data_IF_218849970030
#
_entry.id   IF_218849970030
#
_cell.length_a   1.000
_cell.length_b   1.000
_cell.length_c   1.000
_cell.angle_alpha   90.00
_cell.angle_beta   90.00
_cell.angle_gamma   90.00
#
_symmetry.space_group_name_H-M   'P 1'
#
loop_
_entity.id
_entity.type
_entity.pdbx_description
1 polymer ?
#
# COMPACT_ATOMS: atom_id res chain seq x y z
N UNK A 1 -3.37 -14.47 -7.02
CA UNK A 1 -2.08 -13.65 -6.77
C UNK A 1 -3.02 -12.92 -5.79
N UNK A 2 -2.40 -12.47 -4.80
CA UNK A 2 -2.29 -11.75 -3.34
C UNK A 2 -2.74 -10.35 -3.34
N UNK A 3 -3.23 -9.60 -2.64
CA UNK A 3 -3.63 -8.09 -2.14
C UNK A 3 -1.92 -7.64 -2.48
N UNK A 4 -0.47 -8.32 -1.65
CA UNK A 4 0.14 -7.88 -1.52
C UNK A 4 1.20 -8.07 -2.78
N UNK A 5 0.54 -8.99 -3.42
CA UNK A 5 1.12 -9.02 -4.87
C UNK A 5 1.02 -8.22 -5.96
N UNK A 6 -0.44 -7.92 -5.85
CA UNK A 6 -1.04 -6.87 -6.52
C UNK A 6 -0.51 -5.51 -6.42
N UNK A 7 -0.77 -5.10 -4.95
CA UNK A 7 -0.41 -3.69 -4.84
C UNK A 7 1.24 -3.73 -5.07
N UNK A 8 2.11 -4.53 -5.04
CA UNK A 8 3.64 -4.40 -5.04
C UNK A 8 3.37 -4.04 -6.67
N UNK A 9 3.17 -4.93 -7.62
CA UNK A 9 2.96 -4.69 -8.98
C UNK A 9 2.33 -3.07 -9.47
N UNK A 10 1.31 -2.95 -8.82
CA UNK A 10 0.73 -1.85 -9.47
C UNK A 10 1.69 -0.79 -8.88
N UNK A 11 1.88 -0.47 -7.78
CA UNK A 11 2.83 0.34 -7.48
C UNK A 11 4.46 0.44 -8.41
N UNK A 12 5.21 -0.28 -8.10
CA UNK A 12 5.87 -0.33 -9.48
C UNK A 12 6.14 0.34 -10.49
N UNK A 13 4.78 -0.75 -11.37
CA UNK A 13 4.87 0.20 -12.73
C UNK A 13 4.08 1.46 -12.74
N UNK A 14 3.01 2.12 -11.72
CA UNK A 14 3.12 3.51 -11.49
C UNK A 14 3.75 4.37 -11.02
N UNK A 15 5.42 3.44 -10.90
CA UNK A 15 6.49 4.71 -10.61
C UNK A 15 6.76 4.70 -8.77
N UNK A 16 5.60 4.24 -7.98
CA UNK A 16 5.88 3.85 -6.82
C UNK A 16 6.84 3.35 -5.72
N UNK A 17 7.66 3.56 -5.05
CA UNK A 17 8.65 2.87 -4.57
C UNK A 17 8.07 2.06 -3.34
N UNK A 18 7.89 1.21 -2.72
CA UNK A 18 7.78 0.23 -1.60
C UNK A 18 9.29 0.36 -1.09
N UNK A 19 9.35 1.23 0.06
CA UNK A 19 10.28 1.23 1.25
C UNK A 19 11.01 0.26 2.11
N UNK A 20 9.56 -1.46 1.67
CA UNK A 20 9.56 -2.13 2.59
C UNK A 20 9.24 -1.92 3.99
N UNK A 21 8.52 -3.23 4.43
CA UNK A 21 8.87 -3.38 6.03
C UNK A 21 9.32 -4.74 6.14
N UNK A 22 10.51 -4.94 6.01
CA UNK A 22 11.75 -5.88 6.27
C UNK A 22 11.11 -6.17 7.99
N UNK A 23 10.16 -6.07 8.92
CA UNK A 23 10.45 -6.58 9.70
C UNK A 23 10.65 -7.74 10.24
N UNK A 24 11.79 -8.74 9.89
CA UNK A 24 11.96 -9.83 10.75
C UNK A 24 11.44 -10.35 11.83
N UNK A 25 11.03 -9.33 12.48
CA UNK A 25 10.56 -9.51 13.93
C UNK A 25 9.04 -10.27 13.44
N UNK A 26 8.22 -11.27 13.74
CA UNK A 26 7.93 -12.29 14.10
C UNK A 26 6.23 -11.59 14.58
N UNK A 27 5.94 -10.89 13.83
CA UNK A 27 4.91 -10.18 13.84
C UNK A 27 3.57 -11.23 12.79
N UNK A 28 2.56 -11.64 13.39
CA UNK A 28 1.25 -12.05 12.95
C UNK A 28 1.22 -11.68 11.28
N UNK A 29 1.27 -10.40 11.15
CA UNK A 29 1.13 -9.05 9.95
C UNK A 29 2.84 -8.46 9.13
N UNK A 30 2.56 -8.46 8.01
CA UNK A 30 3.57 -7.58 7.05
C UNK A 30 2.93 -6.15 6.84
N UNK A 31 3.76 -5.26 7.19
CA UNK A 31 3.73 -3.67 6.86
C UNK A 31 4.19 -3.45 5.40
N UNK A 32 4.04 -2.61 5.09
CA UNK A 32 4.77 -1.84 3.76
C UNK A 32 4.31 -0.30 3.55
N UNK A 33 5.30 0.39 3.23
CA UNK A 33 5.25 1.66 3.04
C UNK A 33 5.38 1.71 1.69
N UNK A 34 4.54 2.55 0.57
CA UNK A 34 4.67 2.80 -0.61
C UNK A 34 5.07 4.28 -0.42
N UNK A 35 6.10 4.62 -1.33
CA UNK A 35 6.28 6.50 -1.65
C UNK A 35 6.27 6.63 -3.18
N UNK A 36 5.51 7.71 -3.68
CA UNK A 36 5.84 7.98 -4.91
C UNK A 36 7.20 9.38 -4.87
N UNK A 37 8.09 9.06 -5.74
CA UNK A 37 9.03 9.84 -5.42
C UNK A 37 8.65 11.20 -6.16
N UNK A 38 9.16 12.49 -5.27
CA UNK A 38 9.31 14.18 -5.78
C UNK A 38 8.16 14.20 -5.10
N UNK A 39 6.74 13.74 -4.42
CA UNK A 39 5.36 13.86 -4.16
C UNK A 39 5.66 13.72 -2.70
N UNK A 40 4.33 14.61 -2.11
CA UNK A 40 3.92 14.58 -0.35
C UNK A 40 2.93 12.85 -0.10
N UNK A 41 2.88 12.06 -1.73
CA UNK A 41 2.05 11.03 -1.35
C UNK A 41 2.79 9.70 -0.77
N UNK A 42 2.22 9.47 -0.30
CA UNK A 42 2.49 7.92 0.50
C UNK A 42 1.12 6.93 0.65
N UNK A 43 1.34 5.03 1.01
CA UNK A 43 0.59 4.60 1.75
C UNK A 43 1.34 3.31 2.39
N UNK A 44 0.93 3.44 3.75
CA UNK A 44 0.81 2.57 4.29
C UNK A 44 -0.14 0.94 4.50
N UNK A 45 0.30 0.18 4.28
CA UNK A 45 -0.90 -0.99 4.06
C UNK A 45 -0.41 -2.34 5.17
N UNK A 46 -1.24 -2.78 5.95
CA UNK A 46 -0.66 -3.95 6.46
C UNK A 46 -1.30 -4.67 5.71
N UNK A 47 -0.47 -6.04 6.10
CA UNK A 47 -1.06 -7.26 5.09
C UNK A 47 -0.76 -8.72 6.26
N UNK A 48 -1.93 -9.87 6.38
CA UNK A 48 -1.79 -10.61 6.56
C UNK A 48 -0.12 -12.09 6.07
N UNK A 49 0.03 -12.71 7.03
CA UNK A 49 1.23 -12.88 6.53
C UNK A 49 0.72 -14.16 5.06
N UNK A 50 -0.41 -14.73 4.59
CA UNK A 50 -1.12 -15.36 3.65
C UNK A 50 -1.16 -13.78 2.12
N UNK A 51 -0.98 -12.25 2.59
CA UNK A 51 -0.30 -11.43 1.85
C UNK A 51 -2.24 -10.80 1.73
N UNK A 52 -3.19 -11.21 2.30
CA UNK A 52 -4.69 -10.44 2.37
C UNK A 52 -4.26 -9.65 2.70
N UNK A 53 -4.67 -8.24 2.68
CA UNK A 53 -4.77 -6.46 2.77
C UNK A 53 -5.45 -6.72 4.45
N UNK A 54 -5.27 -5.87 5.61
CA UNK A 54 -6.10 -6.08 6.45
C UNK A 54 -6.78 -4.66 6.68
N UNK A 55 -5.79 -3.63 6.95
CA UNK A 55 -6.21 -2.01 6.54
C UNK A 55 -4.55 -1.24 5.82
N UNK A 56 -5.32 -0.27 5.25
CA UNK A 56 -4.41 0.68 4.84
C UNK A 56 -4.70 2.59 5.36
N UNK A 57 -3.80 2.82 5.12
CA UNK A 57 -3.88 4.64 5.11
C UNK A 57 -3.14 5.19 3.78
N UNK A 58 -3.12 6.55 3.80
CA UNK A 58 -2.13 6.91 2.93
C UNK A 58 -2.10 8.82 2.36
N UNK A 59 -1.66 9.24 1.85
CA UNK A 59 -1.99 11.13 1.67
C UNK A 59 -1.52 10.70 0.50
N UNK A 60 -2.76 11.39 -0.63
CA UNK A 60 -2.77 11.88 -1.84
C UNK A 60 -1.45 12.82 -2.22
N UNK A 61 -1.23 13.28 -3.40
CA UNK A 61 -0.46 14.15 -4.07
C UNK A 61 -0.51 15.99 -3.83
N UNK A 62 -1.83 15.93 -3.34
CA UNK A 62 -2.86 16.91 -2.78
C UNK A 62 -2.75 17.26 -1.38
N UNK A 63 -1.98 16.10 -0.58
CA UNK A 63 -2.31 16.04 1.22
C UNK A 63 -3.44 15.62 1.80
N UNK A 64 -3.92 15.10 0.81
CA UNK A 64 -5.38 14.56 1.04
C UNK A 64 -5.31 13.41 2.05
N UNK A 65 -6.26 13.17 2.94
CA UNK A 65 -5.65 12.10 3.70
C UNK A 65 -6.61 10.65 3.69
N UNK A 66 -5.95 9.68 3.29
CA UNK A 66 -6.69 8.41 2.96
C UNK A 66 -6.74 7.07 3.61
N UNK A 67 -8.22 6.41 3.93
CA UNK A 67 -9.00 5.33 4.66
C UNK A 67 -8.49 4.54 4.30
N UNK A 68 -7.94 3.19 3.93
CA UNK A 68 -8.30 1.96 3.42
C UNK A 68 -9.07 1.19 3.94
N UNK A 69 -10.53 1.17 4.49
CA UNK A 69 -10.90 -0.30 5.25
C UNK A 69 -12.40 -0.58 4.61
N UNK A 70 -12.61 -1.71 4.98
CA UNK A 70 -13.99 -2.71 4.42
C UNK A 70 -13.61 -3.23 3.58
N UNK A 71 -14.98 -3.21 2.74
CA UNK A 71 -15.11 -4.39 1.50
C UNK A 71 -14.20 -3.35 0.62
N UNK A 72 -13.63 -4.15 -0.37
CA UNK A 72 -12.93 -3.37 -1.49
C UNK A 72 -11.71 -2.62 -1.27
N UNK A 73 -10.91 -2.87 -0.11
CA UNK A 73 -9.96 -1.70 0.14
C UNK A 73 -8.81 -2.28 -0.49
N UNK A 74 -8.78 -3.06 -1.09
CA UNK A 74 -7.73 -3.69 -2.04
C UNK A 74 -7.95 -3.22 -3.51
N UNK A 75 -9.16 -2.68 -4.02
CA UNK A 75 -9.26 -2.31 -5.23
C UNK A 75 -8.63 -0.88 -5.42
N UNK A 76 -8.90 -0.04 -3.80
CA UNK A 76 -9.29 1.49 -3.93
C UNK A 76 -7.44 1.27 -3.69
N UNK A 77 -6.54 0.14 -3.15
CA UNK A 77 -5.09 1.11 -2.86
C UNK A 77 -4.43 0.58 -4.25
N UNK A 78 -5.02 -0.28 -5.19
CA UNK A 78 -4.42 -0.55 -6.42
C UNK A 78 -4.81 0.75 -7.60
N UNK A 79 -5.80 1.21 -7.57
CA UNK A 79 -6.57 2.41 -8.15
C UNK A 79 -5.88 3.54 -7.27
N UNK A 80 -5.36 4.05 -5.94
CA UNK A 80 -4.64 4.54 -5.87
C UNK A 80 -3.22 4.85 -5.72
N UNK A 81 -3.06 3.99 -6.71
CA UNK A 81 -1.44 3.52 -7.11
C UNK A 81 -1.36 4.13 -8.28
N UNK A 82 -2.42 3.48 -9.26
CA UNK A 82 -3.06 4.31 -10.77
C UNK A 82 -3.28 5.76 -10.54
N UNK A 83 -3.74 6.07 -9.71
CA UNK A 83 -3.82 7.76 -10.38
C UNK A 83 -3.15 8.67 -9.77
N UNK A 84 -3.02 9.79 -11.27
CA UNK A 84 -1.33 10.61 -11.20
C UNK A 84 -1.80 12.18 -10.80
#
# INVERSE_FOLDING_TARGET
MTDAQLHGRVAFVYGWISNGGSSDAAGPVRECTYRLPGTPAYANVVYALNGVMLWGEGQSRTRERLHFRGIGKGDRVASFFAER
#
